data_IF_288046693828
#
_entry.id   IF_288046693828
#
_cell.length_a   1.000
_cell.length_b   1.000
_cell.length_c   1.000
_cell.angle_alpha   90.00
_cell.angle_beta   90.00
_cell.angle_gamma   90.00
#
_symmetry.space_group_name_H-M   'P 1'
#
loop_
_entity.id
_entity.type
_entity.pdbx_description
1 polymer ?
#
# COMPACT_ATOMS: atom_id res chain seq x y z
N UNK A 1 4.49 -21.22 -0.73
CA UNK A 1 5.19 -20.40 -0.55
C UNK A 1 4.52 -19.39 -0.16
N UNK A 2 3.81 -18.45 1.11
CA UNK A 2 3.39 -17.79 1.49
C UNK A 2 3.95 -16.27 1.55
N UNK A 3 3.52 -15.23 0.71
CA UNK A 3 3.59 -14.11 0.68
C UNK A 3 2.60 -13.25 1.40
N UNK A 4 3.51 -12.13 2.02
CA UNK A 4 2.74 -10.71 2.23
C UNK A 4 2.29 -9.80 1.16
N UNK A 5 1.65 -9.33 1.04
CA UNK A 5 1.63 -7.96 0.05
C UNK A 5 0.90 -6.89 0.76
N UNK A 6 1.51 -5.69 1.05
CA UNK A 6 0.94 -4.39 1.17
C UNK A 6 1.01 -3.62 0.17
N UNK A 7 0.27 -2.39 0.25
CA UNK A 7 0.83 -1.16 -0.40
C UNK A 7 0.13 -0.12 0.29
N UNK A 8 0.42 1.38 -0.53
CA UNK A 8 0.10 2.43 -0.63
C UNK A 8 0.06 2.64 1.26
N UNK A 9 0.71 2.44 1.96
CA UNK A 9 1.21 3.06 3.97
C UNK A 9 0.54 4.18 3.78
N UNK A 10 1.32 5.18 2.80
CA UNK A 10 0.96 6.60 3.23
C UNK A 10 1.42 7.30 5.08
N UNK A 11 2.45 6.50 5.28
CA UNK A 11 3.05 6.97 6.77
C UNK A 11 3.49 8.97 6.29
N UNK A 12 2.77 9.44 7.89
CA UNK A 12 3.04 10.66 7.59
C UNK A 12 1.74 11.36 7.05
N UNK A 13 0.81 10.89 6.79
CA UNK A 13 -0.59 11.45 6.09
C UNK A 13 -0.98 12.23 7.35
N UNK A 14 -1.38 13.96 6.64
CA UNK A 14 -2.14 14.41 7.72
C UNK A 14 -3.34 15.07 6.72
N UNK A 15 -4.35 14.78 7.58
CA UNK A 15 -5.29 15.69 7.56
C UNK A 15 -6.13 16.30 8.36
N UNK A 16 -7.19 17.29 8.01
CA UNK A 16 -8.04 18.03 8.77
C UNK A 16 -7.12 18.78 10.12
N UNK A 17 -7.55 19.47 10.92
CA UNK A 17 -7.09 20.09 12.37
C UNK A 17 -7.08 19.39 13.61
N UNK A 18 -7.32 18.59 13.59
CA UNK A 18 -7.52 18.02 14.95
C UNK A 18 -6.09 17.24 15.09
N UNK A 19 -5.93 16.94 16.81
CA UNK A 19 -4.83 16.89 17.18
C UNK A 19 -5.05 15.53 18.04
N UNK A 20 -4.34 14.92 18.46
CA UNK A 20 -3.92 13.81 19.19
C UNK A 20 -3.74 14.26 20.81
N UNK A 21 -3.91 13.82 22.38
CA UNK A 21 -3.66 14.03 23.46
C UNK A 21 -1.78 14.53 23.19
N UNK A 22 -0.88 14.03 22.39
CA UNK A 22 0.23 14.21 21.95
C UNK A 22 0.70 15.55 21.66
N UNK A 23 -0.38 16.25 20.75
CA UNK A 23 -0.02 17.36 19.97
C UNK A 23 0.24 16.60 18.45
N UNK A 24 -0.09 15.43 18.53
CA UNK A 24 0.07 14.93 16.76
C UNK A 24 -1.26 14.96 16.14
N UNK A 25 -0.74 15.34 15.06
CA UNK A 25 -2.01 14.75 13.88
C UNK A 25 -3.10 13.93 13.95
N UNK A 26 -4.23 13.84 14.00
CA UNK A 26 -4.75 12.26 14.54
C UNK A 26 -4.75 11.50 13.49
N UNK A 27 -4.75 11.76 12.33
CA UNK A 27 -4.97 11.11 10.96
C UNK A 27 -2.91 10.29 11.05
N UNK A 28 -2.09 11.37 11.09
CA UNK A 28 -1.13 10.55 11.14
C UNK A 28 -0.67 9.53 11.94
N UNK A 29 -1.55 9.89 13.38
CA UNK A 29 -1.78 8.68 14.50
C UNK A 29 -1.84 7.37 14.02
N UNK A 30 -3.69 7.69 13.33
CA UNK A 30 -4.27 6.68 12.88
C UNK A 30 -3.55 5.76 12.14
N UNK A 31 -2.91 6.33 10.62
CA UNK A 31 -2.03 5.60 9.74
C UNK A 31 -1.03 4.78 10.27
N UNK A 32 -0.29 5.39 11.76
CA UNK A 32 0.85 4.70 12.29
C UNK A 32 -0.03 3.78 13.02
N UNK A 33 -1.13 3.60 13.60
CA UNK A 33 -1.43 2.99 14.68
C UNK A 33 -2.16 1.02 13.24
N UNK A 34 -2.35 1.70 12.48
CA UNK A 34 -2.83 0.82 11.12
C UNK A 34 -1.51 -0.03 10.74
N UNK A 35 -0.59 1.22 10.40
CA UNK A 35 0.89 0.32 10.11
C UNK A 35 1.23 -0.83 11.09
N UNK A 36 1.35 -0.15 12.72
CA UNK A 36 1.95 -1.38 13.22
C UNK A 36 1.29 -2.43 13.19
N UNK A 37 -0.38 -2.39 13.12
CA UNK A 37 -1.26 -3.38 13.32
C UNK A 37 -1.28 -4.34 12.03
N UNK A 38 -0.93 -3.54 11.05
CA UNK A 38 -0.41 -4.78 9.93
C UNK A 38 0.39 -5.36 10.35
N UNK A 39 1.81 -4.75 10.55
CA UNK A 39 3.28 -5.82 10.84
C UNK A 39 3.29 -6.65 12.00
N UNK A 40 2.34 -6.29 12.71
CA UNK A 40 1.97 -7.39 14.16
C UNK A 40 1.41 -8.80 13.37
N UNK A 41 0.60 -8.40 12.74
CA UNK A 41 -0.13 -9.22 12.12
C UNK A 41 0.36 -10.15 10.87
N UNK A 42 1.45 -9.28 10.05
CA UNK A 42 2.73 -10.33 9.22
C UNK A 42 3.24 -11.07 10.26
N UNK A 43 3.93 -10.38 11.13
CA UNK A 43 4.17 -11.22 12.08
C UNK A 43 3.62 -12.91 12.23
N UNK A 44 2.27 -12.58 13.07
CA UNK A 44 1.86 -13.76 13.39
C UNK A 44 1.18 -14.21 12.31
N UNK A 45 1.41 -14.19 11.04
CA UNK A 45 1.33 -15.27 9.56
C UNK A 45 2.56 -15.71 9.58
N UNK A 46 3.71 -15.12 9.70
CA UNK A 46 4.75 -15.90 9.27
C UNK A 46 4.96 -16.28 8.05
N UNK A 47 4.87 -14.91 7.04
CA UNK A 47 5.31 -15.07 5.59
C UNK A 47 6.48 -15.30 4.92
N UNK A 48 7.11 -15.88 3.84
CA UNK A 48 8.19 -15.88 3.70
C UNK A 48 8.55 -15.47 2.77
N UNK A 49 8.04 -14.46 2.56
CA UNK A 49 8.24 -13.45 1.48
C UNK A 49 7.81 -12.15 2.12
N UNK A 50 8.02 -11.06 1.87
CA UNK A 50 7.20 -9.90 2.03
C UNK A 50 7.33 -8.62 1.00
N UNK A 51 6.54 -8.26 0.29
CA UNK A 51 6.29 -7.23 -0.75
C UNK A 51 5.71 -5.85 -0.08
N UNK A 52 6.37 -4.83 -0.44
CA UNK A 52 5.46 -3.23 -0.42
C UNK A 52 5.80 -2.56 -1.78
N UNK A 53 4.30 -2.79 -2.41
CA UNK A 53 4.35 -1.92 -3.73
C UNK A 53 3.72 -1.19 -3.83
N UNK A 54 5.19 0.08 -2.90
CA UNK A 54 4.95 1.63 -3.19
C UNK A 54 4.20 2.08 -2.07
N UNK A 55 4.58 3.41 -2.49
CA UNK A 55 3.81 4.29 -1.73
C UNK A 55 4.23 4.38 0.34
N UNK A 56 4.90 4.01 0.79
CA UNK A 56 5.53 3.59 1.66
C UNK A 56 4.99 5.40 2.65
N UNK A 57 5.15 6.67 2.00
CA UNK A 57 5.29 7.71 2.67
C UNK A 57 4.25 8.57 1.80
N UNK A 58 3.51 8.93 2.43
CA UNK A 58 2.50 10.15 2.39
C UNK A 58 3.41 11.04 0.62
N UNK A 59 4.25 11.66 1.54
CA UNK A 59 5.54 12.41 0.81
C UNK A 59 6.76 12.56 0.45
N UNK A 60 7.23 13.22 -0.66
CA UNK A 60 8.56 13.20 -0.65
C UNK A 60 9.62 13.22 0.30
N UNK A 61 9.03 14.19 1.31
CA UNK A 61 9.70 14.79 2.32
C UNK A 61 8.79 14.93 3.56
N UNK A 62 9.14 13.39 3.79
CA UNK A 62 7.86 13.06 5.38
C UNK A 62 8.47 13.41 6.02
N UNK A 63 7.53 13.53 7.55
CA UNK A 63 8.31 14.10 8.93
C UNK A 63 9.59 13.53 9.74
N UNK A 64 10.06 14.19 10.20
CA UNK A 64 11.57 12.97 11.02
C UNK A 64 10.67 11.92 11.48
N UNK A 65 9.53 12.33 12.18
CA UNK A 65 9.14 11.27 12.85
C UNK A 65 8.11 10.20 12.00
N UNK A 66 7.48 10.50 11.42
CA UNK A 66 7.49 9.09 10.20
C UNK A 66 8.55 8.72 9.56
N UNK A 67 9.20 9.23 9.11
CA UNK A 67 10.70 8.16 9.20
C UNK A 67 11.21 7.23 10.24
N UNK A 68 11.37 8.21 11.11
CA UNK A 68 11.79 7.45 12.64
C UNK A 68 11.04 6.07 12.80
N UNK A 69 9.86 6.59 12.49
CA UNK A 69 8.77 5.25 13.03
C UNK A 69 9.02 4.04 12.24
N UNK A 70 9.03 4.79 10.60
CA UNK A 70 8.75 3.28 9.51
C UNK A 70 10.09 2.79 9.73
N UNK A 71 11.84 3.71 9.97
CA UNK A 71 12.66 2.87 10.47
C UNK A 71 12.40 1.59 11.47
N UNK A 72 11.90 2.06 12.39
CA UNK A 72 12.14 1.42 13.76
C UNK A 72 11.40 0.00 13.59
N UNK A 73 9.94 0.22 13.01
CA UNK A 73 8.85 -0.83 12.67
C UNK A 73 9.32 -1.97 11.66
N UNK A 74 9.79 -0.98 10.39
CA UNK A 74 10.21 -2.15 9.42
C UNK A 74 11.63 -3.00 10.06
N UNK A 75 12.65 -2.60 11.25
CA UNK A 75 14.16 -3.19 12.38
C UNK A 75 12.86 -4.27 12.52
N UNK A 76 12.38 -3.77 13.31
CA UNK A 76 11.78 -4.13 13.85
C UNK A 76 10.61 -6.14 13.37
N UNK A 77 10.14 -5.82 12.70
CA UNK A 77 9.79 -6.51 11.69
C UNK A 77 11.05 -8.14 11.09
N UNK A 78 12.04 -7.20 10.58
CA UNK A 78 12.78 -8.13 10.41
C UNK A 78 13.68 -8.89 11.54
N UNK A 79 13.96 -8.17 12.25
CA UNK A 79 14.43 -8.35 13.87
C UNK A 79 13.41 -9.75 13.90
N UNK A 80 11.78 -10.10 14.01
CA UNK A 80 10.98 -10.42 14.69
C UNK A 80 10.76 -11.66 13.24
N UNK A 81 11.21 -11.47 11.81
CA UNK A 81 11.38 -12.93 11.06
C UNK A 81 12.68 -12.71 10.27
N UNK A 82 13.54 -13.18 10.80
CA UNK A 82 14.64 -13.61 10.55
C UNK A 82 15.20 -14.47 9.53
N UNK A 83 15.93 -13.70 8.50
CA UNK A 83 15.93 -14.46 7.01
C UNK A 83 14.43 -14.66 6.14
N UNK A 84 13.85 -13.43 6.58
CA UNK A 84 12.54 -13.36 5.68
C UNK A 84 12.80 -11.93 4.92
N UNK A 85 12.88 -11.97 3.90
CA UNK A 85 13.38 -11.24 2.90
C UNK A 85 12.19 -9.57 2.61
N UNK A 86 12.33 -8.71 2.79
CA UNK A 86 11.30 -7.63 2.47
C UNK A 86 11.76 -6.64 1.53
N UNK A 87 10.96 -6.44 0.19
CA UNK A 87 11.23 -6.31 -0.86
C UNK A 87 10.43 -4.87 -1.19
N UNK A 88 10.92 -3.85 -1.23
CA UNK A 88 9.78 -2.39 -1.28
C UNK A 88 10.10 -1.64 -2.65
N UNK A 89 9.15 -1.28 -3.39
CA UNK A 89 9.32 -0.59 -4.74
C UNK A 89 8.88 0.56 -4.74
N UNK A 90 9.63 1.74 -4.60
CA UNK A 90 8.81 3.32 -4.44
C UNK A 90 7.74 3.36 -5.50
N UNK A 91 6.64 3.39 -4.73
CA UNK A 91 5.65 4.73 -5.66
C UNK A 91 5.45 5.66 -6.20
N UNK A 92 4.74 6.70 -6.51
CA UNK A 92 4.72 7.99 -6.51
C UNK A 92 4.42 9.44 -5.54
N UNK A 93 4.25 8.74 -4.30
CA UNK A 93 5.01 9.57 -3.39
C UNK A 93 5.74 9.61 -2.63
N UNK A 94 6.33 8.16 -2.87
CA UNK A 94 7.75 8.04 -2.32
C UNK A 94 9.02 8.82 -3.50
N UNK A 95 8.59 9.14 -4.74
CA UNK A 95 9.40 9.64 -5.85
C UNK A 95 9.77 11.19 -6.21
N UNK A 96 10.87 11.39 -5.53
CA UNK A 96 11.30 12.45 -6.03
C UNK A 96 11.47 13.20 -7.61
N UNK A 97 10.84 14.12 -8.06
CA UNK A 97 11.15 14.83 -8.97
C UNK A 97 12.40 14.47 -9.68
N UNK A 98 13.33 15.26 -8.47
CA UNK A 98 14.95 15.40 -9.37
C UNK A 98 15.61 14.44 -8.77
N UNK A 99 15.96 13.54 -9.83
CA UNK A 99 17.24 12.31 -9.47
C UNK A 99 18.27 12.65 -8.63
N UNK A 100 18.63 13.82 -8.44
CA UNK A 100 19.59 13.77 -7.92
C UNK A 100 19.76 13.85 -6.04
N UNK A 101 18.00 14.49 -5.83
CA UNK A 101 17.51 14.38 -4.30
C UNK A 101 17.55 13.06 -4.10
N UNK A 102 17.44 11.44 -4.80
CA UNK A 102 17.35 9.98 -4.11
C UNK A 102 15.77 9.82 -3.45
N UNK A 103 15.53 8.93 -3.35
CA UNK A 103 14.30 8.59 -2.14
C UNK A 103 14.88 8.26 -0.64
N UNK A 104 14.23 9.13 -0.06
CA UNK A 104 14.10 8.74 1.44
C UNK A 104 14.14 7.08 1.78
N UNK A 105 13.55 6.23 0.63
CA UNK A 105 13.24 5.05 1.26
C UNK A 105 14.39 3.74 1.21
N UNK A 106 15.84 4.65 0.49
CA UNK A 106 16.91 4.10 0.55
C UNK A 106 17.60 3.95 1.77
N UNK A 107 17.25 4.80 2.88
CA UNK A 107 17.39 4.31 4.77
C UNK A 107 17.15 3.21 4.95
N UNK A 108 15.69 2.36 4.41
CA UNK A 108 15.00 1.50 4.71
C UNK A 108 16.21 0.34 4.36
N UNK A 109 17.04 -0.04 3.02
CA UNK A 109 17.74 -0.31 2.98
C UNK A 109 19.28 -0.86 4.14
N UNK A 110 19.39 0.25 4.65
CA UNK A 110 20.55 -0.08 6.07
C UNK A 110 19.30 -0.97 6.79
N UNK A 111 18.36 -1.67 6.75
CA UNK A 111 17.70 -2.91 7.79
C UNK A 111 18.62 -4.31 7.10
N UNK A 112 19.00 -4.80 7.71
CA UNK A 112 18.91 -6.37 7.27
C UNK A 112 18.04 -7.20 6.52
N UNK A 113 17.77 -7.79 5.65
CA UNK A 113 17.10 -8.49 4.99
C UNK A 113 16.06 -7.92 3.72
N UNK A 114 16.36 -5.99 3.89
CA UNK A 114 15.37 -5.56 3.00
C UNK A 114 16.06 -5.08 2.21
N UNK A 115 15.44 -5.06 0.91
CA UNK A 115 16.00 -4.60 -0.60
C UNK A 115 14.89 -3.57 -0.70
N UNK A 116 15.41 -2.56 -1.07
CA UNK A 116 15.20 -1.43 -1.51
C UNK A 116 15.31 -1.08 -3.33
N UNK A 117 13.76 -0.78 -4.37
CA UNK A 117 13.73 -0.23 -5.82
C UNK A 117 13.44 0.67 -6.09
N UNK A 118 13.94 1.83 -6.33
CA UNK A 118 13.57 3.39 -5.81
C UNK A 118 13.39 3.95 -7.20
N UNK A 119 14.12 3.91 -8.20
CA UNK A 119 14.71 4.60 -9.35
C UNK A 119 14.35 3.59 -10.90
N UNK A 120 15.41 2.77 -11.20
CA UNK A 120 15.61 1.99 -12.15
C UNK A 120 14.66 0.79 -12.20
N UNK A 121 14.03 -0.15 -13.05
CA UNK A 121 13.48 -1.40 -13.27
C UNK A 121 14.69 -1.91 -12.93
N UNK A 122 14.56 -3.07 -12.37
CA UNK A 122 15.79 -4.35 -11.83
C UNK A 122 14.94 -5.33 -11.37
N UNK A 123 15.36 -6.45 -11.82
CA UNK A 123 15.53 -7.82 -11.58
C UNK A 123 16.01 -8.32 -10.02
N UNK A 124 15.30 -8.80 -8.91
CA UNK A 124 15.63 -8.96 -7.42
C UNK A 124 15.71 -10.86 -7.35
N UNK A 125 16.91 -11.05 -7.25
CA UNK A 125 16.64 -12.59 -6.89
C UNK A 125 17.19 -12.79 -5.54
N UNK A 126 16.49 -13.98 -4.45
CA UNK A 126 16.41 -14.49 -3.86
C UNK A 126 16.28 -15.98 -3.98
N UNK A 127 18.09 -16.36 -3.62
CA UNK A 127 19.17 -17.36 -3.81
C UNK A 127 17.74 -18.34 -2.54
N UNK A 128 17.71 -17.91 -1.49
CA UNK A 128 17.05 -18.40 -0.04
C UNK A 128 15.53 -19.28 -0.53
N UNK A 129 15.05 -18.85 -1.71
CA UNK A 129 13.52 -19.24 -1.69
C UNK A 129 13.66 -19.41 -3.16
N UNK A 130 14.72 -19.46 -3.82
CA UNK A 130 14.23 -19.29 -5.21
C UNK A 130 13.20 -18.69 -6.56
N UNK A 131 13.45 -17.50 -5.65
CA UNK A 131 12.26 -16.39 -6.51
C UNK A 131 13.13 -15.31 -7.04
N UNK A 132 12.28 -14.72 -8.46
CA UNK A 132 12.74 -13.58 -8.94
C UNK A 132 11.70 -12.69 -9.01
N UNK A 133 12.10 -11.43 -8.44
CA UNK A 133 10.91 -10.18 -8.48
C UNK A 133 11.36 -9.30 -9.51
N UNK A 134 10.78 -9.12 -10.52
CA UNK A 134 10.89 -7.80 -11.25
C UNK A 134 10.29 -6.80 -10.72
N UNK A 135 10.80 -5.89 -10.11
CA UNK A 135 10.62 -4.67 -9.46
C UNK A 135 10.59 -3.67 -10.61
N UNK A 136 9.50 -2.90 -10.40
CA UNK A 136 8.92 -1.65 -11.69
C UNK A 136 8.64 -1.01 -10.62
N UNK A 137 9.31 0.42 -9.94
CA UNK A 137 9.35 1.24 -9.01
C UNK A 137 8.47 2.31 -10.18
N UNK A 138 7.58 3.72 -9.45
CA UNK A 138 6.59 4.56 -10.19
C UNK A 138 7.94 5.45 -11.04
N UNK A 139 8.98 5.21 -10.87
CA UNK A 139 9.95 6.51 -11.82
C UNK A 139 10.52 5.30 -13.11
N UNK A 140 10.37 4.39 -12.80
CA UNK A 140 11.24 3.44 -14.04
C UNK A 140 9.93 3.54 -15.10
N UNK A 141 8.53 3.24 -14.40
CA UNK A 141 7.38 3.59 -15.27
C UNK A 141 7.45 4.87 -15.83
N UNK A 142 7.36 6.27 -15.21
CA UNK A 142 7.24 7.40 -15.71
C UNK A 142 8.65 7.65 -16.61
N UNK A 143 9.63 7.13 -16.91
CA UNK A 143 10.64 7.24 -17.65
C UNK A 143 10.19 7.07 -19.04
N UNK A 144 9.17 6.15 -19.49
CA UNK A 144 8.65 5.85 -20.81
C UNK A 144 9.68 5.00 -21.49
N UNK A 145 10.99 4.22 -20.73
CA UNK A 145 11.61 3.91 -21.54
C UNK A 145 10.81 2.33 -21.45
N UNK A 146 11.17 1.34 -22.82
CA UNK A 146 10.44 0.10 -23.04
C UNK A 146 11.22 -0.81 -21.99
N UNK A 147 10.38 -1.48 -21.01
CA UNK A 147 10.89 -2.55 -19.75
C UNK A 147 10.32 -3.56 -20.46
N UNK A 148 11.27 -4.97 -20.55
CA UNK A 148 10.87 -6.26 -20.82
C UNK A 148 10.17 -6.53 -19.67
N UNK A 149 9.34 -7.10 -19.97
CA UNK A 149 8.09 -7.72 -18.81
C UNK A 149 8.08 -9.53 -18.89
N UNK A 150 9.42 -9.76 -18.85
CA UNK A 150 9.99 -11.26 -18.90
C UNK A 150 10.19 -11.53 -17.49
N UNK A 151 9.35 -13.22 -17.11
CA UNK A 151 10.07 -13.80 -16.23
C UNK A 151 11.44 -14.50 -16.11
N UNK A 152 12.26 -14.63 -15.25
CA UNK A 152 13.18 -15.38 -15.05
C UNK A 152 12.64 -17.05 -15.11
N UNK A 153 13.61 -17.65 -16.46
CA UNK A 153 13.66 -18.98 -16.49
C UNK A 153 14.08 -19.90 -15.82
N UNK A 154 15.01 -19.17 -14.99
CA UNK A 154 16.14 -19.90 -14.11
C UNK A 154 15.28 -19.94 -12.75
N UNK A 155 14.28 -19.00 -12.15
CA UNK A 155 13.73 -19.25 -11.07
C UNK A 155 12.49 -20.01 -10.75
N UNK A 156 12.52 -20.67 -9.49
CA UNK A 156 10.82 -21.40 -9.51
C UNK A 156 10.05 -20.51 -8.99
N UNK A 157 10.03 -19.51 -8.80
CA UNK A 157 8.78 -18.51 -8.80
C UNK A 157 9.39 -17.40 -9.25
N UNK A 158 8.35 -16.44 -10.23
CA UNK A 158 8.28 -15.11 -10.83
C UNK A 158 6.90 -14.48 -10.20
N UNK A 159 7.89 -13.60 -9.88
CA UNK A 159 6.71 -12.27 -9.32
C UNK A 159 7.16 -11.15 -9.84
N UNK A 160 5.69 -10.05 -10.54
CA UNK A 160 6.00 -8.65 -11.10
C UNK A 160 5.37 -8.03 -9.79
N UNK A 161 6.41 -6.93 -9.70
CA UNK A 161 5.50 -6.05 -8.66
C UNK A 161 5.89 -4.53 -9.09
N UNK A 162 4.96 -3.89 -8.82
CA UNK A 162 5.13 -2.26 -10.11
C UNK A 162 3.92 -1.63 -8.82
N UNK A 163 4.23 -0.23 -9.22
CA UNK A 163 3.33 0.89 -8.56
C UNK A 163 2.51 1.75 -9.60
N UNK A 164 1.10 1.81 -10.09
CA UNK A 164 0.66 2.34 -11.60
C UNK A 164 -0.50 1.68 -11.86
N UNK A 165 -0.91 2.28 -12.44
CA UNK A 165 -2.46 2.27 -12.95
C UNK A 165 -2.63 1.23 -14.05
N UNK A 166 -2.99 0.22 -14.13
CA UNK A 166 -3.80 -1.04 -14.91
C UNK A 166 -4.84 -0.21 -15.68
N UNK A 167 -4.24 -0.15 -17.41
CA UNK A 167 -5.11 -0.04 -18.24
C UNK A 167 -5.42 -1.11 -19.03
N UNK A 168 -6.76 -1.02 -19.61
CA UNK A 168 -6.94 -2.01 -20.58
C UNK A 168 -7.97 -3.30 -19.65
N UNK A 169 -8.61 -4.48 -20.17
CA UNK A 169 -8.61 -6.02 -20.24
C UNK A 169 -10.42 -5.44 -19.22
N UNK A 170 -10.49 -4.96 -18.74
CA UNK A 170 -11.83 -4.14 -17.60
C UNK A 170 -11.45 -3.90 -16.24
N UNK A 171 -10.01 -3.54 -16.40
CA UNK A 171 -9.38 -3.03 -15.52
C UNK A 171 -10.10 -1.40 -14.63
N UNK A 172 -10.01 -0.44 -15.58
CA UNK A 172 -10.82 0.96 -15.67
C UNK A 172 -12.35 0.80 -15.04
N UNK A 173 -13.42 -0.31 -15.30
CA UNK A 173 -13.80 -0.77 -14.32
C UNK A 173 -14.13 -0.93 -13.15
N UNK A 174 -13.31 -1.29 -12.59
CA UNK A 174 -13.02 -2.01 -11.93
C UNK A 174 -12.41 -1.12 -10.76
N UNK A 175 -11.53 -0.39 -11.33
CA UNK A 175 -11.30 0.92 -10.40
C UNK A 175 -11.39 2.08 -10.35
N UNK A 176 -12.84 2.43 -11.54
CA UNK A 176 -13.33 3.60 -11.73
C UNK A 176 -13.01 5.18 -11.17
N UNK A 177 -13.24 4.64 -9.80
CA UNK A 177 -13.61 5.91 -8.53
C UNK A 177 -12.41 5.71 -7.27
N UNK A 178 -11.03 5.17 -7.59
CA UNK A 178 -10.76 4.90 -6.96
C UNK A 178 -8.83 5.04 -6.89
N UNK A 179 -8.71 6.21 -8.07
CA UNK A 179 -7.97 6.69 -8.02
C UNK A 179 -7.06 7.71 -7.86
N UNK A 180 -5.61 7.82 -7.12
CA UNK A 180 -4.96 9.25 -7.04
C UNK A 180 -4.82 9.38 -8.04
N UNK A 181 -3.92 10.97 -8.41
CA UNK A 181 -3.91 11.51 -9.52
C UNK A 181 -2.52 11.32 -9.59
N UNK A 182 -1.72 11.21 -10.62
CA UNK A 182 -0.74 10.73 -10.84
C UNK A 182 0.23 9.36 -11.40
N UNK A 183 -0.96 8.23 -11.74
CA UNK A 183 -0.10 6.78 -11.94
C UNK A 183 0.26 7.40 -13.42
N UNK A 184 1.13 6.00 -13.58
CA UNK A 184 1.48 6.12 -15.06
C UNK A 184 0.65 4.79 -14.90
N UNK A 185 0.02 4.73 -16.51
CA UNK A 185 -0.32 3.77 -16.90
C UNK A 185 0.31 2.69 -18.20
N UNK A 186 -0.05 1.35 -17.70
CA UNK A 186 0.18 0.26 -18.06
C UNK A 186 -0.65 -0.83 -18.54
N UNK A 187 -0.44 -1.11 -19.71
CA UNK A 187 -2.02 -1.85 -20.86
C UNK A 187 -1.39 -2.96 -19.93
N UNK A 188 -2.63 -3.79 -19.51
CA UNK A 188 -2.75 -5.18 -19.38
C UNK A 188 -2.83 -5.92 -20.12
N UNK A 189 -2.60 -5.89 -21.21
CA UNK A 189 -2.18 -7.11 -22.52
C UNK A 189 -0.64 -7.05 -22.26
N UNK A 190 0.26 -6.14 -21.85
CA UNK A 190 2.06 -6.26 -21.45
C UNK A 190 2.20 -7.12 -20.57
N UNK A 191 1.14 -7.08 -19.43
CA UNK A 191 1.59 -7.63 -18.07
C UNK A 191 1.28 -9.31 -18.42
N UNK A 192 0.67 -9.51 -18.94
CA UNK A 192 0.62 -11.35 -19.39
C UNK A 192 0.52 -11.59 -18.32
N UNK A 193 -0.85 -12.06 -16.71
CA UNK A 193 -0.46 -12.48 -15.74
C UNK A 193 -0.45 -14.16 -15.65
N UNK A 194 -0.43 -14.67 -16.78
CA UNK A 194 -0.72 -16.38 -16.53
C UNK A 194 0.69 -16.61 -16.69
N UNK A 195 1.79 -15.60 -17.23
CA UNK A 195 3.58 -15.82 -16.95
C UNK A 195 3.76 -15.50 -15.50
N UNK A 196 2.90 -15.17 -14.90
CA UNK A 196 3.95 -14.75 -13.20
C UNK A 196 3.12 -15.91 -12.31
N UNK A 197 3.94 -16.10 -11.87
CA UNK A 197 3.67 -16.82 -10.22
C UNK A 197 2.40 -15.72 -9.26
N UNK A 198 3.00 -14.52 -9.30
CA UNK A 198 2.50 -14.08 -8.65
C UNK A 198 2.69 -12.23 -9.46
N UNK A 199 1.34 -11.23 -9.38
CA UNK A 199 1.26 -9.95 -9.75
C UNK A 199 1.29 -9.26 -8.51
N UNK A 200 1.97 -8.44 -7.86
CA UNK A 200 1.25 -7.10 -6.88
C UNK A 200 1.71 -5.78 -7.08
N UNK A 201 0.26 -5.42 -7.02
CA UNK A 201 -0.07 -3.82 -7.46
C UNK A 201 -0.10 -3.23 -6.67
N UNK A 202 0.52 -1.75 -6.47
CA UNK A 202 -0.15 -1.02 -5.32
C UNK A 202 -0.33 0.28 -6.46
N UNK A 203 -0.99 1.66 -5.79
CA UNK A 203 -1.41 2.75 -6.38
C UNK A 203 -2.69 2.98 -6.24
N UNK A 204 -3.67 1.79 -5.93
CA UNK A 204 -4.94 1.84 -5.88
C UNK A 204 -5.08 1.32 -3.93
N UNK A 205 -6.47 2.41 -3.68
CA UNK A 205 -6.28 1.81 -2.22
C UNK A 205 -7.41 0.89 -1.89
N UNK A 206 -7.92 1.04 -2.67
CA UNK A 206 -9.36 -0.72 -2.43
C UNK A 206 -8.50 -1.94 -2.94
N UNK A 207 -8.23 -3.17 -1.98
CA UNK A 207 -7.70 -4.19 -2.66
C UNK A 207 -8.99 -4.66 -3.73
N UNK A 208 -8.15 -4.87 -4.64
CA UNK A 208 -9.19 -5.01 -5.95
C UNK A 208 -8.11 -6.02 -6.63
N UNK A 209 -8.98 -7.58 -7.04
CA UNK A 209 -8.78 -8.81 -8.06
C UNK A 209 -8.83 -8.06 -9.28
N UNK A 210 -7.82 -8.20 -10.07
CA UNK A 210 -7.96 -8.04 -11.88
C UNK A 210 -7.58 -9.45 -12.41
N UNK A 211 -6.72 -10.16 -11.79
CA UNK A 211 -6.73 -11.79 -12.02
C UNK A 211 -6.48 -12.10 -10.77
N UNK A 212 -6.48 -13.85 -10.92
CA UNK A 212 -6.31 -14.79 -10.06
C UNK A 212 -5.23 -14.88 -8.96
N UNK A 213 -4.33 -14.13 -10.21
CA UNK A 213 -2.64 -14.40 -9.29
C UNK A 213 -2.18 -12.78 -9.33
N UNK A 214 -3.26 -11.28 -10.22
CA UNK A 214 -3.10 -10.13 -10.20
C UNK A 214 -4.08 -9.52 -9.43
N UNK A 215 -3.43 -8.47 -8.20
CA UNK A 215 -4.01 -7.77 -7.25
C UNK A 215 -3.61 -6.54 -6.64
N UNK A 216 -4.21 -5.78 -6.80
CA UNK A 216 -3.84 -4.31 -5.59
C UNK A 216 -3.91 -4.88 -4.53
N UNK A 217 -3.47 -5.11 -3.84
CA UNK A 217 -3.10 -5.10 -2.01
C UNK A 217 -4.26 -3.98 -1.13
N UNK A 218 -4.50 -2.69 -1.76
CA UNK A 218 -5.38 -1.54 -1.13
C UNK A 218 -4.12 -0.93 0.11
N UNK A 219 -4.78 0.23 0.27
CA UNK A 219 -4.25 0.71 1.59
C UNK A 219 -4.39 0.05 3.01
N UNK A 220 -3.27 0.49 4.29
CA UNK A 220 -3.65 0.06 5.47
C UNK A 220 -4.63 0.94 6.10
N UNK A 221 -5.03 2.25 5.78
CA UNK A 221 -6.05 3.32 6.15
C UNK A 221 -6.17 3.82 5.11
N UNK A 222 -7.80 4.83 5.17
CA UNK A 222 -8.27 5.50 4.26
C UNK A 222 -7.49 7.15 3.72
N UNK A 223 -6.67 7.24 3.25
CA UNK A 223 -5.49 8.31 2.78
C UNK A 223 -6.14 8.86 1.48
N UNK A 224 -6.83 8.39 0.27
CA UNK A 224 -7.02 9.04 -0.27
C UNK A 224 -7.74 10.68 -0.45
N UNK A 225 -7.54 10.98 -1.77
CA UNK A 225 -8.66 12.86 -1.59
C UNK A 225 -9.86 12.27 -1.28
N UNK A 226 -10.08 11.86 -2.22
CA UNK A 226 -12.02 10.89 -2.01
C UNK A 226 -12.67 9.74 -1.17
N UNK A 227 -11.70 10.32 -0.46
CA UNK A 227 -12.16 9.58 1.21
C UNK A 227 -13.42 8.35 1.06
N UNK A 228 -14.67 9.33 0.44
CA UNK A 228 -15.90 8.77 0.41
C UNK A 228 -15.84 7.20 -0.61
N UNK A 229 -15.09 7.48 -1.34
CA UNK A 229 -14.88 6.58 -2.26
C UNK A 229 -14.59 5.29 -1.26
N UNK A 230 -13.91 5.26 -0.16
CA UNK A 230 -13.11 4.17 0.49
C UNK A 230 -14.14 4.37 1.72
N UNK A 231 -15.13 5.08 2.21
CA UNK A 231 -15.88 4.93 3.31
C UNK A 231 -16.29 3.12 3.68
N UNK A 232 -16.94 2.68 2.68
CA UNK A 232 -17.17 1.56 2.47
C UNK A 232 -16.77 0.76 2.61
N UNK A 233 -15.40 0.22 2.11
CA UNK A 233 -14.48 -0.40 2.36
C UNK A 233 -13.46 -0.46 3.44
N UNK A 234 -13.23 -1.85 3.60
CA UNK A 234 -12.21 -2.30 4.50
C UNK A 234 -10.90 -2.07 4.34
N UNK A 235 -9.91 -1.83 5.06
CA UNK A 235 -8.51 -1.67 4.63
C UNK A 235 -7.34 -2.84 5.43
N UNK A 236 -6.49 -2.91 4.92
CA UNK A 236 -5.97 -4.11 5.65
C UNK A 236 -4.98 -3.93 4.29
N UNK A 237 -4.28 -5.46 4.12
CA UNK A 237 -3.32 -6.01 3.90
C UNK A 237 -3.74 -7.61 2.77
N UNK A 238 -3.08 -8.21 1.96
CA UNK A 238 -3.02 -9.39 0.96
C UNK A 238 -1.85 -10.99 2.25
N UNK A 239 -2.24 -11.89 2.17
CA UNK A 239 -1.32 -12.98 1.53
C UNK A 239 -1.85 -13.22 0.56
N UNK A 240 -0.54 -14.11 0.05
CA UNK A 240 -1.05 -15.31 -1.44
C UNK A 240 -0.51 -16.29 -1.12
N UNK A 241 -0.72 -17.34 -1.35
CA UNK A 241 -0.17 -18.61 -1.57
C UNK A 241 0.27 -19.01 -2.91
N UNK A 242 1.55 -19.19 -3.40
CA UNK A 242 1.73 -19.57 -4.48
C UNK A 242 1.21 -21.16 -5.10
N UNK A 243 1.46 -22.06 -4.09
CA UNK A 243 1.28 -23.44 -3.92
C UNK A 243 -0.52 -23.70 -4.80
N UNK A 244 -1.15 -23.03 -3.76
CA UNK A 244 -2.82 -23.21 -3.79
C UNK A 244 -3.48 -21.90 -5.01
N UNK A 245 -2.05 -20.76 -5.55
CA UNK A 245 -2.83 -20.01 -6.11
C UNK A 245 -4.08 -18.91 -4.94
N UNK A 246 -3.73 -18.76 -3.88
CA UNK A 246 -4.95 -18.35 -3.59
C UNK A 246 -4.79 -17.01 -2.32
N UNK A 247 -5.50 -15.56 -2.87
CA UNK A 247 -5.21 -14.48 -2.04
C UNK A 247 -6.23 -14.96 -0.76
N UNK A 248 -5.56 -13.86 0.37
CA UNK A 248 -6.26 -14.05 1.38
C UNK A 248 -6.10 -12.12 1.88
N UNK A 249 -7.53 -11.65 1.81
CA UNK A 249 -7.53 -10.12 2.81
C UNK A 249 -7.33 -10.59 4.33
N UNK A 250 -6.43 -9.61 5.00
CA UNK A 250 -6.95 -9.55 6.20
C UNK A 250 -6.95 -7.87 6.38
N UNK A 251 -7.96 -7.67 7.08
CA UNK A 251 -8.83 -6.57 7.39
C UNK A 251 -8.21 -6.05 8.54
N UNK A 252 -7.80 -5.05 8.83
CA UNK A 252 -7.11 -3.81 9.98
C UNK A 252 -8.66 -3.12 10.29
N UNK A 253 -8.06 -3.11 12.00
CA UNK A 253 -8.83 -1.61 11.99
C UNK A 253 -8.30 -0.47 11.81
N UNK A 254 -9.63 0.27 11.15
CA UNK A 254 -9.48 1.75 10.34
C UNK A 254 -10.45 2.82 10.90
N UNK A 255 -9.92 4.26 10.88
CA UNK A 255 -11.09 4.84 11.73
C UNK A 255 -11.94 5.09 10.36
N UNK A 256 -13.81 5.00 11.05
CA UNK A 256 -14.71 4.69 10.24
C UNK A 256 -15.05 6.17 9.51
N UNK A 257 -15.69 6.27 8.11
CA UNK A 257 -15.77 7.16 7.82
C UNK A 257 -17.06 7.17 6.83
N UNK A 258 -17.98 7.89 7.73
CA UNK A 258 -19.78 8.35 7.73
C UNK A 258 -20.13 9.03 7.25
N UNK A 259 -20.90 8.76 5.41
CA UNK A 259 -21.02 9.82 4.81
C UNK A 259 -23.09 9.83 5.43
N UNK A 260 -23.01 11.01 5.82
CA UNK A 260 -23.88 11.76 6.13
C UNK A 260 -25.12 11.98 5.16
N UNK A 261 -26.50 11.71 4.68
CA UNK A 261 -27.44 11.75 4.21
C UNK A 261 -27.62 12.96 4.03
N UNK A 262 -27.95 13.58 2.41
CA UNK A 262 -28.44 15.02 2.36
C UNK A 262 -29.84 15.31 2.95
N UNK A 263 -29.88 16.19 3.88
CA UNK A 263 -30.72 16.78 4.85
C UNK A 263 -31.87 17.52 4.07
N UNK A 264 -33.05 17.61 4.02
CA UNK A 264 -33.68 18.74 3.11
C UNK A 264 -33.80 19.72 4.69
N UNK A 265 -33.99 21.03 4.56
CA UNK A 265 -34.28 22.23 5.38
C UNK A 265 -35.40 21.81 6.62
N UNK A 266 -36.35 20.86 5.90
CA UNK A 266 -37.33 20.41 7.39
C UNK A 266 -36.42 19.62 8.42
N UNK A 267 -35.71 18.49 7.32
CA UNK A 267 -34.85 17.37 8.93
C UNK A 267 -33.87 17.96 9.54
N UNK A 268 -33.76 19.35 9.24
CA UNK A 268 -32.06 20.06 9.64
C UNK A 268 -32.76 20.52 11.00
N UNK A 269 -34.00 20.61 11.64
CA UNK A 269 -34.45 21.09 12.96
C UNK A 269 -34.54 19.84 13.75
N UNK A 270 -35.14 18.64 12.92
CA UNK A 270 -35.07 17.65 14.05
C UNK A 270 -33.64 16.98 14.02
N UNK A 271 -32.85 16.82 13.62
CA UNK A 271 -31.79 16.55 13.32
C UNK A 271 -30.89 17.24 14.42
N UNK A 272 -31.29 18.70 14.82
CA UNK A 272 -30.25 19.32 15.35
C UNK A 272 -31.17 19.00 17.32
N UNK A 273 -32.23 18.83 17.08
CA UNK A 273 -32.84 18.75 18.38
C UNK A 273 -32.75 17.00 18.67
N UNK A 274 -32.41 16.02 17.92
CA UNK A 274 -31.84 14.62 18.45
C UNK A 274 -30.18 14.38 18.68
N UNK A 275 -29.66 15.45 18.07
CA UNK A 275 -27.99 15.80 18.08
C UNK A 275 -27.45 16.11 20.02
N UNK A 276 -28.46 17.33 19.70
CA UNK A 276 -28.30 17.94 21.16
C UNK A 276 -28.79 16.71 22.64
N UNK A 277 -29.23 16.02 22.13
CA UNK A 277 -29.80 15.16 23.34
C UNK A 277 -28.93 13.91 23.04
N UNK A 278 -28.20 13.82 22.18
CA UNK A 278 -27.71 12.35 22.07
C UNK A 278 -25.68 12.38 22.29
N UNK A 279 -25.35 13.94 22.35
CA UNK A 279 -24.29 14.08 22.94
C UNK A 279 -23.89 14.06 24.49
N UNK A 280 -25.37 14.15 25.28
CA UNK A 280 -24.74 14.32 26.78
C UNK A 280 -24.01 12.52 27.12
N UNK A 281 -24.50 11.60 26.02
CA UNK A 281 -24.09 9.94 26.48
C UNK A 281 -22.79 9.60 25.99
N UNK A 282 -21.68 10.55 25.01
CA UNK A 282 -20.37 10.32 24.73
C UNK A 282 -19.31 11.16 25.36
N UNK A 283 -19.39 11.82 26.23
CA UNK A 283 -18.86 12.66 27.44
C UNK A 283 -18.41 12.15 28.27
N UNK A 284 -18.45 10.69 28.98
CA UNK A 284 -17.70 9.92 30.02
C UNK A 284 -16.59 8.87 29.87
#
# INVERSE_FOLDING_TARGET
>A
MILAHLADLHLGYRAYHRLSPGGINARERDVALAFRAALDRVVELGPDLILVAGDVFHTVRPSNAAIADAFRQFARLSGQLPGVPIVIIAGNHDSPRAVETGSILRLLAEIPGVVVVDQDARAVYLEEIDTSILCLPHNALASGERIALEPDPDAAVNILMLHGTIAGGGAEEKLRYVSEYGGVKVDASEIRPERWDYVALGHYHIATELAPNMWYAGGIERTSTNIWEEASTAKGFLTFDTESKKATFHPLPSREVVDLPRFSALMRINCLRRSLRGCTAMCN
#
